data_IF_054180303001
#
_entry.id   IF_054180303001
#
_cell.length_a   1.000
_cell.length_b   1.000
_cell.length_c   1.000
_cell.angle_alpha   90.00
_cell.angle_beta   90.00
_cell.angle_gamma   90.00
#
_symmetry.space_group_name_H-M   'P 1'
#
loop_
_entity.id
_entity.type
_entity.pdbx_description
1 polymer ?
#
# COMPACT_ATOMS: atom_id res chain seq x y z
N UNK A 1 -60.75 60.84 -5.40
CA UNK A 1 -61.75 60.89 -3.72
C UNK A 1 -62.22 59.29 -4.19
N UNK A 2 -62.30 58.25 -2.92
CA UNK A 2 -62.82 57.43 -2.41
C UNK A 2 -62.25 56.50 -3.06
N UNK A 3 -61.40 55.83 -2.63
CA UNK A 3 -61.68 54.65 -1.08
C UNK A 3 -61.49 52.98 -1.04
N UNK A 4 -60.07 53.07 -0.93
CA UNK A 4 -59.89 51.59 -0.25
C UNK A 4 -61.15 50.26 -0.13
N UNK A 5 -60.65 49.12 -1.22
CA UNK A 5 -60.95 47.85 -0.99
C UNK A 5 -60.35 46.71 -1.10
N UNK A 6 -59.96 46.20 0.34
CA UNK A 6 -59.29 45.12 0.44
C UNK A 6 -59.21 43.81 -0.03
N UNK A 7 -58.06 43.11 -0.51
CA UNK A 7 -57.83 41.86 -0.53
C UNK A 7 -56.62 41.26 -0.47
N UNK A 8 -56.60 40.31 0.99
CA UNK A 8 -55.32 39.61 0.90
C UNK A 8 -55.29 38.58 -0.19
N UNK A 9 -54.59 37.85 -0.86
CA UNK A 9 -54.07 36.89 -1.42
C UNK A 9 -52.34 36.27 -1.74
N UNK A 10 -52.38 35.70 -0.23
CA UNK A 10 -50.93 35.23 -0.16
C UNK A 10 -50.58 34.06 -1.17
N UNK A 11 -50.11 34.48 -2.42
CA UNK A 11 -49.92 33.24 -2.93
C UNK A 11 -48.19 32.79 -3.02
N UNK A 12 -48.12 31.88 -2.16
CA UNK A 12 -47.00 31.12 -1.80
C UNK A 12 -46.77 30.16 -3.60
N UNK A 13 -45.21 30.87 -4.18
CA UNK A 13 -44.82 30.47 -4.99
C UNK A 13 -43.99 29.14 -5.13
N UNK A 14 -43.44 27.88 -4.60
CA UNK A 14 -43.24 26.82 -5.07
C UNK A 14 -41.23 26.95 -5.46
N UNK A 15 -40.48 27.53 -4.35
CA UNK A 15 -39.31 26.96 -4.74
C UNK A 15 -38.90 25.53 -5.44
N UNK A 16 -38.77 25.99 -7.00
CA UNK A 16 -38.13 24.83 -7.76
C UNK A 16 -36.76 24.35 -7.23
N UNK A 17 -36.27 24.05 -5.63
CA UNK A 17 -35.45 22.95 -5.97
C UNK A 17 -34.48 22.56 -7.21
N UNK A 18 -33.58 23.25 -8.10
CA UNK A 18 -33.00 22.82 -9.20
C UNK A 18 -32.13 21.53 -8.10
N UNK A 19 -32.27 20.29 -7.98
CA UNK A 19 -30.84 19.87 -7.64
C UNK A 19 -29.83 19.60 -8.70
N UNK A 20 -29.38 20.90 -8.27
CA UNK A 20 -27.91 20.42 -9.13
C UNK A 20 -27.24 18.98 -8.24
N UNK A 21 -27.27 17.98 -9.50
CA UNK A 21 -26.67 16.71 -9.15
C UNK A 21 -24.83 17.44 -9.24
N UNK A 22 -24.60 18.05 -8.05
CA UNK A 22 -23.36 18.26 -7.64
C UNK A 22 -22.03 17.09 -8.25
N UNK A 23 -21.43 17.34 -9.16
CA UNK A 23 -20.57 16.42 -10.02
C UNK A 23 -19.75 15.94 -9.07
N UNK A 24 -19.62 14.61 -8.36
CA UNK A 24 -19.23 14.25 -7.54
C UNK A 24 -17.51 14.36 -8.23
N UNK A 25 -16.46 15.18 -7.22
CA UNK A 25 -15.60 15.28 -7.69
C UNK A 25 -14.92 14.04 -7.87
N UNK A 26 -14.36 13.92 -9.76
CA UNK A 26 -13.02 13.16 -9.92
C UNK A 26 -12.11 13.65 -9.04
N UNK A 27 -11.88 13.28 -7.86
CA UNK A 27 -10.53 13.75 -7.15
C UNK A 27 -9.33 13.35 -8.09
N UNK A 28 -8.76 14.10 -9.00
CA UNK A 28 -7.59 13.43 -8.94
C UNK A 28 -6.27 13.88 -8.53
N UNK A 29 -6.67 13.68 -6.67
CA UNK A 29 -6.05 13.60 -5.14
C UNK A 29 -6.24 12.38 -4.59
N UNK A 30 -5.19 12.13 -3.62
CA UNK A 30 -5.04 10.97 -3.41
C UNK A 30 -5.78 10.70 -2.15
N UNK A 31 -6.56 9.12 -2.48
CA UNK A 31 -7.64 8.58 -2.04
C UNK A 31 -6.64 7.89 -0.55
N UNK A 32 -7.48 7.07 0.08
CA UNK A 32 -7.33 6.74 1.59
C UNK A 32 -7.04 5.79 1.71
N UNK A 33 -7.44 4.86 0.25
CA UNK A 33 -6.22 3.30 -0.10
C UNK A 33 -5.08 4.25 -0.83
N UNK A 34 -4.97 4.99 -1.40
CA UNK A 34 -3.77 5.54 -2.15
C UNK A 34 -2.87 6.01 -1.07
N UNK A 35 -3.16 6.43 0.09
CA UNK A 35 -2.74 7.16 1.67
C UNK A 35 -1.98 5.62 2.01
N UNK A 36 -2.68 4.76 2.57
CA UNK A 36 -2.28 3.45 2.92
C UNK A 36 -1.31 2.93 2.26
N UNK A 37 -1.56 2.59 0.37
CA UNK A 37 -0.28 2.27 0.17
C UNK A 37 0.93 2.75 0.14
N UNK A 38 0.41 4.39 0.04
CA UNK A 38 1.97 5.13 0.14
C UNK A 38 2.79 4.35 1.31
N UNK A 39 2.11 4.55 2.46
CA UNK A 39 2.93 3.91 3.60
C UNK A 39 3.66 2.76 3.02
N UNK A 40 3.10 1.49 2.67
CA UNK A 40 3.58 0.33 2.36
C UNK A 40 5.10 0.56 1.84
N UNK A 41 4.75 1.27 -0.01
CA UNK A 41 6.06 1.94 -1.01
C UNK A 41 6.79 1.97 0.04
N UNK A 42 6.58 3.35 1.01
CA UNK A 42 7.66 3.83 1.86
C UNK A 42 8.46 2.63 2.86
N UNK A 43 7.59 1.95 2.99
CA UNK A 43 8.40 0.61 4.05
C UNK A 43 8.64 -0.36 3.21
N UNK A 44 8.34 -0.56 2.32
CA UNK A 44 9.69 -1.28 0.90
C UNK A 44 10.67 -0.50 0.85
N UNK A 45 10.83 0.68 0.40
CA UNK A 45 12.02 1.58 0.63
C UNK A 45 12.56 1.18 1.47
N UNK A 46 12.34 1.68 3.03
CA UNK A 46 12.96 1.21 4.06
C UNK A 46 13.87 -0.10 4.16
N UNK A 47 12.88 -1.02 3.84
CA UNK A 47 13.33 -2.53 3.88
C UNK A 47 14.74 -2.71 3.06
N UNK A 48 14.84 -2.09 1.92
CA UNK A 48 15.86 -2.62 0.66
C UNK A 48 17.01 -1.61 1.35
N UNK A 49 16.75 -0.32 1.91
CA UNK A 49 18.18 0.22 2.59
C UNK A 49 18.84 -0.30 3.98
N UNK A 50 17.39 -1.14 4.72
CA UNK A 50 17.63 -1.89 5.92
C UNK A 50 19.03 -3.29 5.50
N UNK A 51 18.31 -3.91 4.20
CA UNK A 51 18.64 -5.09 3.60
C UNK A 51 20.39 -4.64 3.35
N UNK A 52 20.62 -3.44 3.02
CA UNK A 52 21.92 -3.20 2.35
C UNK A 52 22.83 -3.14 3.64
N UNK A 53 22.43 -2.48 4.46
CA UNK A 53 23.16 -2.39 5.84
C UNK A 53 23.32 -3.56 6.50
N UNK A 54 22.82 -4.41 6.50
CA UNK A 54 23.03 -5.60 7.25
C UNK A 54 23.80 -6.29 6.22
N UNK A 55 23.24 -6.72 5.04
CA UNK A 55 24.87 -7.00 4.17
C UNK A 55 26.59 -6.58 4.40
N UNK A 56 26.33 -5.43 4.64
CA UNK A 56 27.58 -4.96 4.84
C UNK A 56 27.87 -5.41 6.35
N UNK A 57 27.22 -5.45 7.18
CA UNK A 57 27.45 -5.60 8.93
C UNK A 57 27.42 -7.06 8.87
N UNK A 58 26.91 -8.14 8.09
CA UNK A 58 27.33 -9.61 8.53
C UNK A 58 28.19 -10.08 7.10
N UNK A 59 28.95 -9.52 6.58
CA UNK A 59 29.60 -9.47 5.49
C UNK A 59 30.95 -10.28 5.87
N UNK A 60 31.86 -9.89 6.91
CA UNK A 60 32.26 -10.90 7.74
C UNK A 60 32.19 -11.85 8.83
N UNK A 61 31.20 -11.60 9.54
CA UNK A 61 31.06 -12.50 10.45
C UNK A 61 29.88 -13.98 10.08
N UNK A 62 29.26 -13.53 8.78
CA UNK A 62 28.33 -14.24 8.47
C UNK A 62 27.60 -14.35 7.37
N UNK A 63 29.29 -14.60 6.16
CA UNK A 63 29.07 -14.24 5.08
C UNK A 63 28.39 -15.33 4.13
N UNK A 64 27.31 -16.02 4.78
CA UNK A 64 26.92 -16.91 3.87
C UNK A 64 25.28 -16.17 4.08
N UNK A 65 24.98 -15.60 5.38
CA UNK A 65 23.48 -15.04 5.62
C UNK A 65 23.59 -13.49 4.76
N UNK A 66 25.24 -12.73 4.79
CA UNK A 66 25.02 -11.88 3.64
C UNK A 66 24.70 -12.03 2.50
N UNK A 67 25.32 -12.99 1.88
CA UNK A 67 25.16 -13.59 0.63
C UNK A 67 23.54 -14.13 0.26
N UNK A 68 22.74 -14.52 1.12
CA UNK A 68 21.58 -14.79 0.66
C UNK A 68 20.48 -13.63 0.88
N UNK A 69 20.87 -12.40 1.75
CA UNK A 69 20.32 -11.21 1.60
C UNK A 69 20.55 -10.52 0.52
N UNK A 70 21.50 -10.61 -0.42
CA UNK A 70 22.18 -9.71 -1.27
C UNK A 70 21.66 -10.12 -2.14
N UNK A 71 21.37 -11.73 -2.83
CA UNK A 71 20.82 -12.42 -3.56
C UNK A 71 19.30 -12.17 -3.05
N UNK A 72 18.38 -11.98 -2.31
CA UNK A 72 17.08 -11.45 -2.02
C UNK A 72 16.69 -10.14 -2.54
N UNK A 73 17.76 -9.25 -2.07
CA UNK A 73 18.04 -7.66 -2.92
C UNK A 73 18.19 -7.48 -3.97
N UNK A 74 18.90 -8.55 -4.70
CA UNK A 74 18.90 -7.95 -6.19
C UNK A 74 17.67 -8.87 -6.77
N UNK A 75 17.43 -9.62 -6.75
CA UNK A 75 15.93 -10.69 -6.87
C UNK A 75 14.75 -9.61 -7.31
N UNK A 76 14.18 -8.61 -5.58
CA UNK A 76 13.74 -7.68 -5.60
C UNK A 76 14.00 -6.76 -6.21
N UNK A 77 14.87 -6.32 -6.67
CA UNK A 77 15.05 -4.75 -7.93
C UNK A 77 14.91 -4.98 -9.18
N UNK A 78 14.97 -6.77 -9.46
CA UNK A 78 14.96 -7.49 -10.95
C UNK A 78 13.70 -7.43 -11.06
N UNK A 79 12.61 -7.64 -10.06
CA UNK A 79 11.38 -7.70 -9.96
C UNK A 79 10.64 -6.54 -9.69
N UNK A 80 11.22 -5.06 -9.65
CA UNK A 80 10.94 -3.67 -9.74
C UNK A 80 10.26 -3.70 -8.92
N UNK A 81 9.92 -4.39 -7.34
CA UNK A 81 8.98 -4.47 -6.53
C UNK A 81 9.26 -2.72 -5.99
N UNK A 82 10.11 -2.01 -5.57
CA UNK A 82 9.37 -0.69 -5.21
C UNK A 82 8.71 0.23 -6.19
N UNK A 83 9.16 0.01 -7.85
CA UNK A 83 8.19 0.86 -8.70
C UNK A 83 7.03 0.30 -8.74
N UNK A 84 6.80 -1.06 -8.59
CA UNK A 84 5.38 -1.78 -8.82
C UNK A 84 4.47 -1.31 -7.45
N UNK A 85 5.14 -1.27 -6.79
CA UNK A 85 4.22 -0.21 -5.19
C UNK A 85 3.69 1.44 -4.97
N UNK A 86 4.34 2.21 -6.34
CA UNK A 86 4.62 2.81 -6.54
C UNK A 86 2.87 3.13 -8.14
N UNK A 87 3.23 2.03 -8.80
CA UNK A 87 2.02 2.21 -9.66
C UNK A 87 0.60 1.88 -8.82
N UNK A 88 0.75 0.67 -8.24
CA UNK A 88 -0.47 0.82 -7.11
C UNK A 88 -1.18 1.71 -6.68
N UNK A 89 -0.22 2.54 -6.01
CA UNK A 89 -0.42 3.30 -4.91
C UNK A 89 -1.28 4.47 -6.00
N UNK A 90 -0.47 4.90 -7.49
CA UNK A 90 -0.97 5.56 -8.57
C UNK A 90 -2.48 5.23 -9.19
N UNK A 91 -2.44 4.03 -9.15
CA UNK A 91 -3.81 3.25 -9.57
C UNK A 91 -4.73 3.16 -8.47
N UNK A 92 -4.42 3.15 -7.36
CA UNK A 92 -5.82 3.53 -6.19
C UNK A 92 -6.49 4.79 -6.50
N UNK A 93 -5.40 5.96 -6.08
CA UNK A 93 -5.21 7.37 -6.44
C UNK A 93 -6.26 7.48 -7.97
N UNK A 94 -5.87 6.91 -8.85
CA UNK A 94 -7.21 6.93 -10.08
C UNK A 94 -8.76 6.38 -9.85
N UNK A 95 -8.37 5.96 -8.68
CA UNK A 95 -9.76 4.37 -8.58
C UNK A 95 -9.61 3.87 -9.73
N UNK A 96 -8.61 3.09 -10.17
CA UNK A 96 -8.25 2.00 -10.76
C UNK A 96 -7.87 0.87 -10.29
N UNK A 97 -9.27 0.13 -9.75
CA UNK A 97 -9.26 -0.65 -8.99
C UNK A 97 -8.80 -2.26 -8.57
N UNK A 98 -8.86 -2.39 -9.85
CA UNK A 98 -9.18 -3.96 -10.51
C UNK A 98 -7.86 -3.96 -10.87
N UNK A 99 -6.96 -2.79 -11.95
CA UNK A 99 -5.42 -2.58 -11.82
C UNK A 99 -4.38 -3.11 -10.85
N UNK A 100 -5.24 -2.16 -9.68
CA UNK A 100 -4.52 -2.08 -8.19
C UNK A 100 -4.31 -3.23 -8.01
N UNK A 101 -5.70 -4.28 -7.37
CA UNK A 101 -5.85 -5.49 -7.00
C UNK A 101 -5.30 -6.47 -8.03
N UNK A 102 -4.76 -6.37 -9.17
CA UNK A 102 -4.21 -7.61 -9.90
C UNK A 102 -3.07 -7.31 -9.44
N UNK A 103 -1.81 -6.14 -9.70
CA UNK A 103 -1.25 -5.95 -9.25
C UNK A 103 -0.41 -6.24 -7.64
N UNK A 104 -1.46 -6.28 -6.58
CA UNK A 104 -1.39 -6.35 -5.45
C UNK A 104 -1.06 -8.08 -5.58
N UNK A 105 -1.51 -8.79 -5.87
CA UNK A 105 -1.51 -9.98 -6.07
C UNK A 105 -0.26 -10.83 -6.74
N UNK A 106 0.02 -10.28 -7.62
CA UNK A 106 1.50 -10.12 -7.94
C UNK A 106 2.75 -9.86 -7.17
N UNK A 107 2.60 -8.96 -6.53
CA UNK A 107 3.40 -8.49 -5.86
C UNK A 107 3.25 -9.27 -4.32
N UNK A 108 2.05 -10.05 -4.08
CA UNK A 108 2.33 -10.66 -2.84
C UNK A 108 3.36 -12.17 -3.38
N UNK A 109 2.50 -12.49 -4.52
CA UNK A 109 3.39 -13.87 -4.97
C UNK A 109 4.93 -13.71 -4.84
N UNK A 110 5.46 -12.34 -5.11
CA UNK A 110 6.61 -12.24 -5.44
C UNK A 110 7.10 -12.16 -3.84
N UNK A 111 6.08 -11.50 -3.31
CA UNK A 111 7.25 -11.43 -1.81
C UNK A 111 7.20 -12.93 -1.16
N UNK A 112 6.60 -13.33 -1.67
CA UNK A 112 6.57 -14.87 -1.71
C UNK A 112 7.62 -15.98 -1.40
N UNK A 113 7.86 -15.82 -3.11
CA UNK A 113 8.92 -16.23 -3.24
C UNK A 113 10.71 -15.58 -2.82
N UNK A 114 10.47 -14.09 -2.50
CA UNK A 114 11.57 -13.43 -1.71
C UNK A 114 11.95 -14.13 -0.55
N UNK A 115 11.12 -14.02 0.50
CA UNK A 115 10.85 -14.75 1.70
C UNK A 115 11.60 -16.41 1.24
N UNK A 116 10.99 -17.28 0.48
CA UNK A 116 11.39 -18.36 0.69
C UNK A 116 13.07 -18.25 -0.17
N UNK A 117 13.03 -17.66 -0.56
CA UNK A 117 14.88 -17.45 -0.60
C UNK A 117 15.73 -16.91 -0.14
N UNK A 118 15.11 -15.85 0.49
CA UNK A 118 15.95 -15.39 2.23
C UNK A 118 15.78 -16.68 3.20
N UNK A 119 14.78 -17.45 3.51
CA UNK A 119 14.62 -18.60 4.63
C UNK A 119 15.41 -19.86 4.20
N UNK A 120 15.75 -20.11 2.41
CA UNK A 120 16.83 -20.91 2.57
C UNK A 120 15.83 -22.45 2.63
N UNK A 121 14.10 -22.44 2.33
CA UNK A 121 12.82 -23.36 2.69
C UNK A 121 13.71 -24.91 2.51
N UNK A 122 15.00 -25.10 1.85
CA UNK A 122 15.86 -26.32 1.34
C UNK A 122 16.98 -27.06 2.74
N UNK A 123 16.64 -26.39 3.83
CA UNK A 123 18.08 -27.01 4.54
C UNK A 123 17.96 -27.75 5.48
N UNK A 124 16.87 -27.35 6.34
CA UNK A 124 16.67 -28.24 7.63
C UNK A 124 15.13 -28.15 8.21
N UNK A 125 13.79 -28.74 8.29
CA UNK A 125 12.80 -28.64 8.66
C UNK A 125 12.87 -28.81 10.34
N UNK A 126 13.79 -29.07 10.75
CA UNK A 126 13.74 -28.39 12.33
C UNK A 126 14.22 -27.64 12.20
N UNK A 127 15.22 -26.49 11.74
CA UNK A 127 15.58 -25.31 11.89
C UNK A 127 14.78 -24.44 11.70
N UNK A 128 13.98 -24.78 10.85
CA UNK A 128 12.57 -24.47 9.98
C UNK A 128 11.47 -23.90 11.04
N UNK A 129 11.25 -24.58 11.94
CA UNK A 129 10.30 -24.25 13.09
C UNK A 129 10.60 -22.48 13.97
N UNK A 130 12.05 -23.12 14.14
CA UNK A 130 12.51 -21.69 15.42
C UNK A 130 12.81 -20.49 14.42
N UNK A 131 13.29 -20.72 13.50
CA UNK A 131 13.42 -19.95 12.19
C UNK A 131 11.59 -19.01 12.22
N UNK A 132 11.27 -19.92 11.56
CA UNK A 132 9.68 -19.09 11.76
C UNK A 132 9.28 -18.63 12.88
N UNK A 133 9.41 -19.26 14.11
CA UNK A 133 8.49 -18.64 15.41
C UNK A 133 9.86 -17.25 15.42
N UNK A 134 11.42 -17.19 15.48
CA UNK A 134 11.98 -16.24 15.05
C UNK A 134 11.18 -15.27 14.29
N UNK A 135 11.00 -15.08 13.24
CA UNK A 135 10.73 -14.20 12.27
C UNK A 135 8.54 -14.02 12.14
N UNK A 136 7.66 -15.33 12.58
CA UNK A 136 6.84 -14.38 13.64
C UNK A 136 7.27 -13.31 14.33
N UNK A 137 7.81 -13.51 15.43
CA UNK A 137 7.87 -12.22 16.42
C UNK A 137 8.77 -10.91 15.59
N UNK A 138 9.74 -11.44 14.55
CA UNK A 138 10.13 -9.98 14.11
C UNK A 138 8.72 -9.58 12.95
N UNK A 139 7.95 -10.41 12.13
CA UNK A 139 6.54 -9.98 12.13
C UNK A 139 5.83 -8.81 13.13
N UNK A 140 5.39 -9.75 13.64
CA UNK A 140 4.68 -8.98 15.07
C UNK A 140 5.47 -7.81 15.35
N UNK A 141 6.56 -7.32 15.77
CA UNK A 141 7.09 -6.40 15.82
C UNK A 141 7.63 -5.38 14.70
N UNK A 142 7.38 -5.95 13.47
CA UNK A 142 7.29 -4.22 12.58
C UNK A 142 5.28 -4.28 12.64
N UNK A 143 3.91 -5.27 12.72
CA UNK A 143 3.14 -5.24 12.90
C UNK A 143 3.26 -3.95 14.13
N UNK A 144 3.56 -4.06 15.40
CA UNK A 144 3.10 -2.93 16.31
C UNK A 144 3.93 -1.77 15.79
N UNK A 145 4.48 -1.44 15.15
CA UNK A 145 5.71 -0.03 14.25
C UNK A 145 4.02 0.87 13.09
N UNK A 146 3.20 -0.01 12.68
CA UNK A 146 2.38 0.09 11.80
C UNK A 146 0.82 0.74 12.55
#
# INVERSE_FOLDING_TARGET
MLRHFAFAALLLLPLFSFAQETPVPTSGGKTPLGVRQQRVEQMTEQLERRFGALIQALQQTEPERADRLKKTLDEAKKLQLKDRMALITKSLDTANLETASDNQKDVLADIRKLLALLLDEKSDKDKDREEFERLQEWKKNIEKII
#
